data_IF_372970011714
#
_entry.id   IF_372970011714
#
_cell.length_a   1.000
_cell.length_b   1.000
_cell.length_c   1.000
_cell.angle_alpha   90.00
_cell.angle_beta   90.00
_cell.angle_gamma   90.00
#
_symmetry.space_group_name_H-M   'P 1'
#
loop_
_entity.id
_entity.type
_entity.pdbx_description
1 polymer ?
#
# COMPACT_ATOMS: atom_id res chain seq x y z
N UNK A 1 -6.30 -4.73 4.29
CA UNK A 1 -5.96 -3.45 3.83
C UNK A 1 -7.62 -2.80 3.31
N UNK A 2 -8.08 -3.18 3.06
CA UNK A 2 -9.75 -2.93 2.22
C UNK A 2 -10.74 -3.92 3.36
N UNK A 3 -10.51 -4.12 4.38
CA UNK A 3 -11.81 -5.37 4.66
C UNK A 3 -12.10 -6.30 3.64
N UNK A 4 -12.89 -7.57 4.59
CA UNK A 4 -13.25 -8.74 4.30
C UNK A 4 -13.90 -8.47 2.92
N UNK A 5 -14.12 -9.33 2.02
CA UNK A 5 -15.12 -9.19 0.83
C UNK A 5 -16.39 -9.57 1.33
N UNK A 6 -16.40 -10.87 1.75
CA UNK A 6 -17.78 -10.89 2.22
C UNK A 6 -18.53 -10.06 3.38
N UNK A 7 -18.14 -8.72 4.12
CA UNK A 7 -18.58 -7.97 4.89
C UNK A 7 -18.51 -6.51 3.86
N UNK A 8 -19.36 -6.38 2.95
CA UNK A 8 -18.93 -5.30 1.77
C UNK A 8 -19.09 -3.76 2.45
N UNK A 9 -19.90 -3.53 3.57
CA UNK A 9 -19.63 -2.05 4.33
C UNK A 9 -19.05 -2.55 5.39
N UNK A 10 -18.13 -3.44 5.72
CA UNK A 10 -16.92 -3.18 6.48
C UNK A 10 -16.27 -2.29 6.19
N UNK A 11 -15.29 -1.61 7.03
CA UNK A 11 -14.02 -0.66 6.47
C UNK A 11 -13.16 -1.55 7.03
N UNK A 12 -11.99 -1.31 6.81
CA UNK A 12 -10.73 -1.62 7.31
C UNK A 12 -9.97 -0.28 6.93
N UNK A 13 -8.49 -0.95 7.09
CA UNK A 13 -7.00 0.55 7.42
C UNK A 13 -7.59 1.55 6.30
N UNK A 14 -7.95 1.39 4.99
CA UNK A 14 -8.13 2.20 4.20
C UNK A 14 -9.27 3.12 4.27
N UNK A 15 -10.26 2.73 5.02
CA UNK A 15 -11.49 3.58 5.34
C UNK A 15 -10.96 4.57 6.78
N UNK A 16 -10.07 4.04 7.65
CA UNK A 16 -9.84 4.62 8.46
C UNK A 16 -9.95 3.55 9.57
N UNK A 17 -10.73 2.70 9.78
CA UNK A 17 -10.78 2.15 11.01
C UNK A 17 -10.23 1.38 11.47
N UNK A 18 -9.97 1.67 12.74
CA UNK A 18 -8.69 1.40 13.16
C UNK A 18 -8.79 -0.33 13.63
N UNK A 19 -7.75 -1.04 14.42
CA UNK A 19 -7.55 -2.32 14.38
C UNK A 19 -6.80 -3.53 13.59
N UNK A 20 -6.62 -2.81 12.04
CA UNK A 20 -6.31 -3.39 11.64
C UNK A 20 -4.81 -3.57 10.76
N UNK A 21 -4.21 -2.92 11.42
CA UNK A 21 -2.31 -2.46 11.21
C UNK A 21 -1.51 -3.62 11.25
N UNK A 22 -2.11 -4.57 12.04
CA UNK A 22 -0.75 -5.78 12.37
C UNK A 22 -1.28 -6.98 11.30
N UNK A 23 -3.02 -6.63 10.64
CA UNK A 23 -2.98 -7.54 9.77
C UNK A 23 -2.49 -7.09 8.23
N UNK A 24 -2.14 -5.74 7.98
CA UNK A 24 -1.27 -5.09 6.71
C UNK A 24 -0.06 -5.12 6.99
N UNK A 25 0.46 -4.88 8.03
CA UNK A 25 2.06 -5.65 8.77
C UNK A 25 2.47 -6.86 8.43
N UNK A 26 1.33 -7.96 8.45
CA UNK A 26 1.02 -8.92 7.89
C UNK A 26 1.47 -9.12 6.78
N UNK A 27 0.81 -8.45 5.41
CA UNK A 27 0.86 -8.31 4.44
C UNK A 27 2.41 -7.87 4.13
N UNK A 28 2.85 -7.11 4.67
CA UNK A 28 3.82 -6.31 4.20
C UNK A 28 4.95 -7.24 4.48
N UNK A 29 5.26 -7.89 5.31
CA UNK A 29 6.30 -8.89 5.48
C UNK A 29 6.36 -9.71 4.11
N UNK A 30 5.22 -10.33 3.64
CA UNK A 30 4.71 -11.30 2.92
C UNK A 30 4.23 -12.61 3.55
N UNK A 31 4.12 -12.58 4.99
CA UNK A 31 2.77 -13.57 5.28
C UNK A 31 3.85 -14.36 6.00
N UNK A 32 5.32 -14.18 6.09
CA UNK A 32 6.18 -14.94 7.40
C UNK A 32 6.03 -14.62 8.32
N UNK A 33 6.53 -15.22 9.35
CA UNK A 33 7.40 -15.22 10.73
C UNK A 33 8.04 -14.13 10.82
N UNK A 34 7.56 -12.78 11.65
CA UNK A 34 8.81 -11.56 11.71
C UNK A 34 8.03 -11.34 13.16
N UNK A 35 9.46 -11.08 14.09
CA UNK A 35 9.45 -10.70 15.13
C UNK A 35 8.60 -9.53 15.83
N UNK A 36 8.40 -8.68 15.13
CA UNK A 36 7.19 -6.88 15.05
C UNK A 36 5.74 -7.43 14.63
N UNK A 37 5.30 -8.59 14.04
CA UNK A 37 4.03 -9.05 13.60
C UNK A 37 3.35 -10.09 14.72
N UNK A 38 2.40 -9.85 15.83
CA UNK A 38 2.03 -10.73 16.27
C UNK A 38 0.66 -11.23 15.34
N UNK A 39 0.54 -12.77 15.36
CA UNK A 39 0.10 -13.38 14.50
C UNK A 39 -1.49 -13.55 14.86
N UNK A 40 -1.39 -13.16 16.43
CA UNK A 40 -2.39 -13.47 17.21
C UNK A 40 -3.82 -12.20 17.31
N UNK A 41 -3.34 -11.19 16.47
CA UNK A 41 -3.80 -9.68 16.36
C UNK A 41 -4.02 -9.85 14.62
N UNK A 42 -3.76 -10.81 14.30
CA UNK A 42 -4.10 -10.40 12.44
C UNK A 42 -5.27 -11.68 12.18
N UNK A 43 -6.40 -10.59 11.33
CA UNK A 43 -7.28 -10.93 11.29
C UNK A 43 -7.25 -12.19 10.09
N UNK A 44 -8.28 -13.07 10.54
CA UNK A 44 -8.27 -14.40 9.19
C UNK A 44 -7.07 -15.12 9.35
N UNK A 45 -5.87 -14.94 9.67
CA UNK A 45 -4.70 -15.77 10.37
C UNK A 45 -3.70 -15.79 11.58
N UNK A 46 -4.21 -16.68 12.35
CA UNK A 46 -3.45 -16.60 13.86
C UNK A 46 -2.03 -17.07 13.28
N UNK A 47 -1.67 -17.34 12.19
CA UNK A 47 -0.38 -18.04 12.37
C UNK A 47 0.58 -17.62 10.83
N UNK A 48 1.67 -17.33 10.78
CA UNK A 48 2.28 -17.27 9.39
C UNK A 48 2.25 -18.86 8.66
N UNK A 49 1.58 -18.35 7.16
CA UNK A 49 1.47 -19.65 6.36
C UNK A 49 2.16 -19.34 5.50
N UNK A 50 2.92 -18.35 4.87
CA UNK A 50 4.52 -18.46 4.04
C UNK A 50 5.74 -18.59 5.02
N UNK A 51 6.20 -19.83 4.06
CA UNK A 51 8.13 -19.70 4.58
C UNK A 51 8.88 -18.53 4.39
N UNK A 52 8.54 -18.04 2.79
CA UNK A 52 9.22 -17.19 2.19
C UNK A 52 7.89 -16.29 1.48
N UNK A 53 8.75 -14.92 1.46
CA UNK A 53 7.54 -13.82 0.91
C UNK A 53 6.98 -13.89 -0.69
N UNK A 54 8.13 -14.60 -0.87
CA UNK A 54 7.38 -15.29 -2.87
C UNK A 54 6.12 -16.04 -2.88
N UNK A 55 5.88 -16.80 -1.51
CA UNK A 55 4.53 -17.41 -1.84
C UNK A 55 3.43 -16.52 -1.62
N UNK A 56 3.30 -15.78 -1.06
CA UNK A 56 2.33 -14.54 -1.40
C UNK A 56 2.35 -13.52 -1.88
N UNK A 57 0.72 -13.49 -2.62
CA UNK A 57 0.02 -12.42 -3.81
C UNK A 57 -0.05 -11.27 -2.93
N UNK A 58 0.38 -10.54 -3.00
CA UNK A 58 -0.55 -8.96 -2.58
C UNK A 58 -1.15 -8.38 -3.66
N UNK A 59 -2.26 -7.81 -2.76
CA UNK A 59 -3.69 -7.18 -4.10
C UNK A 59 -4.37 -6.56 -3.39
N UNK A 60 -5.52 -5.75 -3.39
CA UNK A 60 -6.45 -4.97 -3.25
C UNK A 60 -7.64 -5.51 -3.46
N UNK A 61 -7.64 -6.12 -4.93
CA UNK A 61 -9.20 -6.47 -5.56
C UNK A 61 -8.70 -7.50 -6.77
N UNK A 62 -9.36 -8.23 -7.54
CA UNK A 62 -9.06 -9.05 -8.24
C UNK A 62 -10.32 -9.35 -9.18
N UNK A 63 -10.89 -10.42 -10.08
CA UNK A 63 -11.53 -10.63 -10.54
C UNK A 63 -13.00 -11.06 -10.44
N UNK A 64 -12.71 -11.34 -8.72
CA UNK A 64 -13.88 -11.86 -8.33
C UNK A 64 -14.32 -10.77 -6.87
N UNK A 65 -15.24 -10.38 -6.62
CA UNK A 65 -15.66 -9.24 -5.47
C UNK A 65 -15.71 -8.08 -6.50
N UNK A 66 -15.98 -7.35 -5.59
CA UNK A 66 -15.88 -5.93 -5.74
C UNK A 66 -14.07 -5.36 -6.38
N UNK A 67 -13.81 -4.41 -7.50
CA UNK A 67 -12.78 -3.85 -7.94
C UNK A 67 -12.52 -2.82 -6.47
N UNK A 68 -11.43 -2.14 -6.96
CA UNK A 68 -10.72 -1.45 -5.74
C UNK A 68 -11.44 -0.17 -5.87
N UNK A 69 -12.08 0.75 -6.90
CA UNK A 69 -12.68 1.66 -6.77
C UNK A 69 -14.36 1.68 -6.22
N UNK A 70 -15.15 0.38 -6.63
CA UNK A 70 -16.51 0.11 -5.88
C UNK A 70 -16.25 -0.53 -4.73
N UNK A 71 -15.03 -1.15 -3.96
CA UNK A 71 -15.44 -1.60 -2.25
C UNK A 71 -14.78 -0.26 -2.14
N UNK A 72 -14.09 0.74 -2.43
CA UNK A 72 -14.05 2.20 -2.00
C UNK A 72 -15.50 2.62 -1.27
N UNK A 73 -16.12 2.91 -2.50
CA UNK A 73 -17.75 3.61 -2.84
C UNK A 73 -18.05 3.18 -1.36
N UNK A 74 -18.42 1.85 -1.69
CA UNK A 74 -19.15 0.94 -0.75
C UNK A 74 -18.70 0.87 0.83
N UNK A 75 -17.63 1.30 1.20
CA UNK A 75 -16.92 0.92 2.72
C UNK A 75 -16.53 2.59 2.96
N UNK A 76 -16.79 3.50 2.41
CA UNK A 76 -17.10 5.27 2.67
C UNK A 76 -17.76 5.39 1.79
N UNK A 77 -19.38 5.76 2.17
CA UNK A 77 -20.32 6.36 1.24
C UNK A 77 -20.26 8.00 1.82
N UNK A 78 -20.45 8.49 0.38
CA UNK A 78 -19.89 10.04 0.71
C UNK A 78 -18.28 10.59 0.68
N UNK A 79 -17.90 9.68 0.25
CA UNK A 79 -16.08 10.11 -0.12
C UNK A 79 -15.79 10.47 -1.41
N UNK A 80 -15.28 11.94 -1.21
CA UNK A 80 -15.44 12.43 -3.00
C UNK A 80 -14.71 11.78 -3.60
N UNK A 81 -14.78 12.48 -4.76
CA UNK A 81 -13.53 11.33 -5.79
C UNK A 81 -11.72 12.07 -5.62
N UNK A 82 -11.98 12.89 -4.83
CA UNK A 82 -9.98 13.06 -4.65
C UNK A 82 -9.82 12.52 -3.51
N UNK A 83 -10.76 11.92 -2.66
CA UNK A 83 -10.76 10.87 -1.35
C UNK A 83 -10.12 9.72 -2.37
N UNK A 84 -11.28 9.34 -2.92
CA UNK A 84 -11.01 7.60 -3.98
C UNK A 84 -10.09 7.89 -4.45
N UNK A 85 -9.42 8.57 -5.02
CA UNK A 85 -8.23 8.81 -5.74
C UNK A 85 -6.77 9.16 -4.68
N UNK A 86 -6.97 9.47 -3.75
CA UNK A 86 -5.67 9.32 -2.70
C UNK A 86 -5.76 7.90 -1.86
N UNK A 87 -6.87 7.32 -1.74
CA UNK A 87 -7.00 6.13 -1.06
C UNK A 87 -6.49 4.90 -2.43
N UNK A 88 -6.92 4.99 -3.49
CA UNK A 88 -6.55 4.25 -4.74
C UNK A 88 -5.12 4.18 -4.85
N UNK A 89 -4.20 5.51 -4.64
CA UNK A 89 -2.66 5.39 -4.57
C UNK A 89 -2.44 5.15 -3.33
N UNK A 90 -2.89 5.09 -2.22
CA UNK A 90 -2.12 4.51 -0.92
C UNK A 90 -2.69 3.34 -1.22
N UNK A 91 -3.75 3.19 -1.68
CA UNK A 91 -3.24 1.19 -1.68
C UNK A 91 -2.37 0.65 -2.12
N UNK A 92 -2.63 1.28 -3.64
CA UNK A 92 -1.18 0.18 -4.36
C UNK A 92 -0.02 0.99 -3.64
N UNK A 93 0.45 2.03 -3.24
CA UNK A 93 1.99 1.91 -2.91
C UNK A 93 1.77 1.08 -1.63
N UNK A 94 1.13 0.70 -1.03
CA UNK A 94 1.15 -0.90 0.27
C UNK A 94 1.40 -2.16 -0.79
N UNK A 95 0.91 -1.91 -1.74
CA UNK A 95 1.02 -3.18 -2.85
C UNK A 95 2.60 -3.37 -3.26
N UNK A 96 2.81 -2.24 -4.07
CA UNK A 96 4.30 -2.23 -4.02
C UNK A 96 5.18 -2.22 -3.71
N UNK A 97 5.03 -1.60 -1.95
CA UNK A 97 6.29 -1.69 -1.08
C UNK A 97 5.98 -2.95 -0.54
N UNK A 98 5.37 -3.52 -0.27
CA UNK A 98 5.38 -4.74 0.52
C UNK A 98 6.51 -5.99 -0.10
N UNK A 99 6.50 -6.67 0.82
CA UNK A 99 7.48 -8.13 0.18
C UNK A 99 6.04 -8.87 -0.89
N UNK A 100 7.00 -9.52 -0.94
CA UNK A 100 5.59 -10.66 -1.65
C UNK A 100 6.04 -10.21 -3.50
N UNK A 101 4.86 -11.15 -4.02
CA UNK A 101 4.71 -10.97 -5.43
C UNK A 101 3.49 -10.02 -5.54
N UNK A 102 3.39 -8.07 -6.26
CA UNK A 102 2.60 -7.91 -6.36
C UNK A 102 1.67 -8.68 -7.27
N UNK A 103 0.15 -8.05 -7.38
CA UNK A 103 -0.86 -8.53 -8.69
C UNK A 103 -1.65 -6.94 -8.63
N UNK A 104 -1.77 -6.66 -9.77
CA UNK A 104 -2.98 -5.26 -10.60
C UNK A 104 -3.77 -5.98 -10.97
N UNK A 105 -5.57 -5.74 -10.54
CA UNK A 105 -6.70 -6.23 -11.43
C UNK A 105 -6.16 -4.97 -12.46
N UNK A 106 -6.79 -5.53 -13.97
CA UNK A 106 -6.72 -4.56 -15.16
C UNK A 106 -7.78 -3.76 -15.25
N UNK A 107 -6.97 -2.58 -14.99
CA UNK A 107 -7.83 -1.14 -15.22
C UNK A 107 -7.85 -0.31 -13.92
N UNK A 108 -7.54 -1.23 -12.37
CA UNK A 108 -7.19 -0.30 -11.34
C UNK A 108 -6.46 0.77 -11.81
N UNK A 109 -5.48 1.00 -12.78
CA UNK A 109 -4.66 1.87 -13.23
C UNK A 109 -5.25 2.86 -13.44
N UNK A 110 -6.43 3.06 -13.79
CA UNK A 110 -7.24 4.22 -14.80
C UNK A 110 -8.98 4.12 -13.36
N UNK A 111 -8.73 3.00 -12.41
CA UNK A 111 -10.19 3.58 -11.37
C UNK A 111 -11.15 2.74 -12.40
N UNK A 112 -10.75 1.73 -12.66
CA UNK A 112 -11.63 0.77 -13.13
C UNK A 112 -13.22 0.81 -12.39
N UNK A 113 -14.44 0.90 -12.59
CA UNK A 113 -15.64 0.98 -11.76
C UNK A 113 -16.44 -0.10 -11.98
N UNK A 114 -16.97 -0.92 -11.67
CA UNK A 114 -18.07 -1.73 -12.45
C UNK A 114 -19.34 -1.85 -11.48
N UNK A 115 -19.80 -0.89 -11.60
CA UNK A 115 -20.69 -0.05 -10.75
C UNK A 115 -21.34 -0.80 -9.76
N UNK A 116 -20.32 -0.99 -9.16
CA UNK A 116 -21.10 -1.60 -7.66
C UNK A 116 -21.05 -3.46 -7.61
N UNK A 117 -21.12 -3.60 -8.67
CA UNK A 117 -21.42 -5.17 -9.10
C UNK A 117 -20.06 -6.14 -8.44
N UNK A 118 -20.49 -6.61 -7.37
CA UNK A 118 -19.53 -8.10 -7.00
C UNK A 118 -19.03 -9.35 -7.84
N UNK A 119 -20.24 -9.58 -8.18
CA UNK A 119 -19.76 -11.12 -9.26
C UNK A 119 -20.31 -10.62 -10.60
N UNK A 120 -19.24 -10.14 -11.35
CA UNK A 120 -19.40 -9.30 -12.63
C UNK A 120 -19.69 -10.75 -13.84
N UNK A 121 -19.44 -11.69 -13.64
CA UNK A 121 -18.85 -12.74 -14.48
C UNK A 121 -19.43 -12.67 -15.69
N UNK A 122 -21.13 -12.48 -15.28
CA UNK A 122 -22.20 -12.85 -16.19
C UNK A 122 -22.71 -11.19 -16.86
N UNK A 123 -22.08 -10.29 -16.02
CA UNK A 123 -22.32 -9.20 -16.79
C UNK A 123 -21.64 -8.38 -17.70
N UNK A 124 -22.96 -8.03 -18.66
CA UNK A 124 -22.59 -7.40 -20.11
C UNK A 124 -21.34 -6.49 -19.78
N UNK A 125 -20.58 -5.97 -21.53
CA UNK A 125 -20.07 -5.23 -21.48
C UNK A 125 -19.41 -3.78 -21.28
N UNK A 126 -21.25 -3.54 -20.96
CA UNK A 126 -21.13 -2.21 -19.83
C UNK A 126 -20.58 -2.17 -18.78
N UNK A 127 -20.49 -3.43 -18.17
CA UNK A 127 -19.87 -3.50 -16.73
C UNK A 127 -18.29 -4.03 -16.69
N UNK A 128 -18.55 -4.98 -17.40
CA UNK A 128 -17.07 -5.52 -17.69
C UNK A 128 -15.95 -5.21 -18.75
N UNK A 129 -16.56 -4.35 -19.83
CA UNK A 129 -15.15 -4.12 -20.47
C UNK A 129 -14.64 -2.63 -19.67
N UNK A 130 -13.10 -2.95 -19.74
CA UNK A 130 -11.83 -1.40 -19.13
C UNK A 130 -12.63 -0.60 -20.34
N UNK A 131 -12.69 0.79 -19.79
CA UNK A 131 -12.70 2.14 -20.65
C UNK A 131 -11.11 2.63 -20.13
N UNK A 132 -11.02 2.64 -21.66
CA UNK A 132 -9.05 3.16 -21.62
C UNK A 132 -9.11 4.87 -21.87
N UNK A 133 -10.23 5.21 -22.38
CA UNK A 133 -10.42 6.73 -22.61
C UNK A 133 -10.24 6.87 -20.97
N UNK A 134 -10.44 6.61 -19.61
CA UNK A 134 -10.09 6.79 -18.51
C UNK A 134 -8.44 7.17 -18.21
N UNK A 135 -7.70 6.10 -19.34
CA UNK A 135 -6.16 6.93 -19.05
C UNK A 135 -5.85 8.08 -19.43
N UNK A 136 -6.64 9.01 -19.99
CA UNK A 136 -6.57 10.30 -20.25
C UNK A 136 -7.43 11.07 -19.36
N UNK A 137 -8.74 11.05 -18.84
CA UNK A 137 -9.17 11.37 -17.47
C UNK A 137 -8.49 11.25 -16.18
N UNK A 138 -8.19 10.31 -15.93
CA UNK A 138 -7.44 9.57 -14.77
C UNK A 138 -5.41 9.25 -15.30
N UNK A 139 -4.62 10.45 -16.20
CA UNK A 139 -3.81 9.84 -16.13
C UNK A 139 -2.53 10.30 -15.42
N UNK A 140 -2.42 11.21 -14.20
CA UNK A 140 -2.26 11.08 -13.24
C UNK A 140 -1.99 10.02 -12.49
N UNK A 141 -3.08 8.84 -12.31
CA UNK A 141 -3.19 8.13 -11.66
C UNK A 141 -2.49 6.72 -12.06
N UNK A 142 -2.97 6.64 -13.68
CA UNK A 142 -1.73 6.06 -14.40
C UNK A 142 -0.47 5.95 -14.34
N UNK A 143 0.18 7.48 -14.60
CA UNK A 143 1.65 7.50 -14.17
C UNK A 143 1.96 7.55 -12.87
N UNK A 144 1.12 7.62 -11.78
CA UNK A 144 1.32 6.85 -10.19
C UNK A 144 1.82 5.44 -10.32
N UNK A 145 0.85 4.59 -11.15
CA UNK A 145 0.90 3.10 -10.93
C UNK A 145 2.11 2.86 -11.65
N UNK A 146 2.72 3.44 -12.95
CA UNK A 146 3.80 3.88 -13.48
C UNK A 146 4.81 3.54 -12.94
N UNK A 147 5.02 4.66 -12.24
CA UNK A 147 6.15 5.19 -11.35
C UNK A 147 6.53 4.13 -9.88
N UNK A 148 5.20 3.36 -9.46
CA UNK A 148 5.42 2.59 -8.42
C UNK A 148 6.27 1.17 -8.91
N UNK A 149 5.75 0.76 -9.87
CA UNK A 149 6.20 -0.21 -10.89
C UNK A 149 8.20 -0.02 -10.99
N UNK A 150 8.20 1.21 -11.70
CA UNK A 150 9.47 1.61 -12.03
C UNK A 150 10.24 1.44 -10.24
N UNK A 151 9.75 2.35 -9.41
CA UNK A 151 10.55 2.34 -8.13
C UNK A 151 10.57 1.20 -7.92
N UNK A 152 9.96 0.17 -7.68
CA UNK A 152 10.22 -1.30 -7.35
C UNK A 152 10.87 -2.34 -8.04
N UNK A 153 11.04 -2.00 -9.37
CA UNK A 153 11.68 -2.94 -10.10
C UNK A 153 13.48 -2.10 -9.60
N UNK A 154 13.43 -1.01 -9.86
CA UNK A 154 14.83 0.08 -9.21
C UNK A 154 15.41 -0.34 -8.16
N UNK A 155 14.21 -0.77 -7.19
CA UNK A 155 15.04 -1.00 -5.97
C UNK A 155 14.93 -2.50 -5.26
N UNK A 156 16.11 -3.06 -5.38
CA UNK A 156 15.30 -4.68 -4.90
C UNK A 156 15.09 -5.07 -3.44
N UNK A 157 15.36 -3.76 -2.60
CA UNK A 157 14.75 -3.45 -1.21
C UNK A 157 13.29 -3.80 -1.01
N UNK A 158 12.58 -3.63 -1.84
CA UNK A 158 11.20 -3.60 -1.75
C UNK A 158 10.37 -5.06 -2.01
N UNK A 159 11.53 -5.82 -2.79
CA UNK A 159 11.27 -7.42 -3.45
C UNK A 159 12.13 -8.21 -3.20
N UNK A 160 12.68 -8.68 -1.58
CA UNK A 160 13.30 -9.63 -0.83
C UNK A 160 12.47 -10.90 -0.83
N UNK A 161 13.51 -11.75 -1.87
CA UNK A 161 13.07 -13.03 -1.98
C UNK A 161 13.10 -14.06 -0.90
N UNK A 162 13.90 -13.88 0.04
CA UNK A 162 14.00 -14.72 1.45
C UNK A 162 13.77 -14.36 2.97
N UNK A 163 13.06 -14.98 3.66
CA UNK A 163 12.17 -14.76 4.75
C UNK A 163 13.49 -14.04 5.75
N UNK A 164 14.80 -14.79 6.02
CA UNK A 164 16.02 -13.91 6.60
C UNK A 164 16.45 -13.07 6.54
N UNK A 165 16.31 -11.86 4.96
CA UNK A 165 16.39 -10.45 4.46
C UNK A 165 15.35 -9.76 5.38
N UNK A 166 14.31 -10.21 5.33
CA UNK A 166 13.22 -9.53 5.39
C UNK A 166 13.26 -9.76 7.07
N UNK A 167 13.46 -10.43 7.63
CA UNK A 167 13.43 -10.11 9.38
C UNK A 167 14.61 -9.49 9.20
N UNK A 168 15.65 -9.17 8.62
CA UNK A 168 16.86 -9.17 9.32
C UNK A 168 17.03 -6.93 8.78
N UNK A 169 16.59 -6.89 7.22
CA UNK A 169 16.59 -5.64 7.11
C UNK A 169 15.25 -5.00 6.92
N UNK A 170 14.23 -5.32 6.93
CA UNK A 170 12.53 -4.37 7.34
C UNK A 170 12.25 -4.18 8.89
N UNK A 171 12.13 -3.63 9.55
CA UNK A 171 11.54 -3.04 10.71
C UNK A 171 10.69 -2.03 10.28
N UNK A 172 9.54 -2.66 11.14
CA UNK A 172 8.72 -1.70 11.89
C UNK A 172 8.83 -0.54 12.30
N UNK A 173 8.75 1.07 12.54
CA UNK A 173 9.02 1.93 13.36
C UNK A 173 8.14 2.52 14.17
N UNK A 174 8.10 2.94 15.35
CA UNK A 174 6.97 3.12 16.34
C UNK A 174 6.07 4.06 15.84
N UNK A 175 4.77 4.24 16.02
CA UNK A 175 4.03 5.27 15.40
C UNK A 175 3.10 5.19 16.99
N UNK A 176 2.55 6.58 16.52
CA UNK A 176 1.59 7.20 17.80
C UNK A 176 0.22 6.93 16.86
N UNK A 177 -0.77 6.60 17.72
CA UNK A 177 -2.07 5.94 17.29
C UNK A 177 -2.04 5.11 16.06
N UNK A 178 -3.80 5.41 15.93
CA UNK A 178 -4.38 4.18 15.22
C UNK A 178 -3.83 4.59 13.68
N UNK A 179 -4.55 3.94 12.47
CA UNK A 179 -4.24 4.02 11.25
C UNK A 179 -3.23 4.76 10.92
N UNK A 180 -2.00 4.87 10.67
CA UNK A 180 -0.73 4.55 10.68
C UNK A 180 0.50 3.52 10.77
N UNK A 181 1.13 2.91 9.74
CA UNK A 181 2.30 1.91 9.62
C UNK A 181 3.17 3.44 9.16
N UNK A 182 4.69 2.98 10.15
CA UNK A 182 6.00 3.18 8.98
C UNK A 182 6.55 2.24 9.41
N UNK A 183 8.06 1.59 8.30
CA UNK A 183 8.72 0.61 8.61
C UNK A 183 9.80 1.45 7.54
N UNK A 184 10.72 0.75 7.95
CA UNK A 184 12.48 1.23 7.05
C UNK A 184 12.96 -0.29 6.41
N UNK A 185 13.78 -0.06 5.90
CA UNK A 185 14.03 -0.63 4.86
C UNK A 185 15.94 -0.49 5.33
N UNK A 186 16.59 -1.38 5.84
CA UNK A 186 17.97 -0.79 6.03
C UNK A 186 19.31 -1.24 5.84
N UNK A 187 20.20 -0.71 5.99
CA UNK A 187 21.55 -1.49 5.63
C UNK A 187 21.73 -1.89 3.93
N UNK A 188 21.25 -1.33 3.07
CA UNK A 188 21.32 -1.57 1.61
C UNK A 188 20.32 -2.92 1.41
N UNK A 189 18.99 -3.14 1.99
CA UNK A 189 18.43 -4.03 2.07
C UNK A 189 18.43 -4.98 0.51
N UNK A 190 19.10 -6.18 -0.10
CA UNK A 190 18.88 -7.16 -0.72
C UNK A 190 20.03 -6.44 -1.68
N UNK A 191 21.01 -5.80 -1.33
CA UNK A 191 22.02 -5.09 -1.97
C UNK A 191 21.20 -3.77 -3.16
N UNK A 192 20.10 -2.83 -2.37
CA UNK A 192 20.10 -1.84 -2.83
C UNK A 192 20.74 -0.59 -3.26
N UNK A 193 20.89 0.41 -3.88
CA UNK A 193 21.46 1.47 -3.58
C UNK A 193 21.14 2.40 -2.47
N UNK A 194 20.58 2.74 -2.28
CA UNK A 194 19.48 3.68 -1.41
C UNK A 194 19.86 2.67 0.21
N UNK A 195 20.81 3.06 1.17
CA UNK A 195 20.89 3.17 2.28
C UNK A 195 20.23 2.69 3.60
N UNK A 196 19.28 3.51 3.40
CA UNK A 196 17.68 3.57 4.48
C UNK A 196 16.73 3.45 3.35
N UNK A 197 15.69 2.99 3.59
CA UNK A 197 14.31 3.50 2.59
C UNK A 197 13.26 3.28 4.05
N UNK A 198 12.34 4.63 4.11
CA UNK A 198 11.68 4.82 5.03
C UNK A 198 10.36 5.21 4.52
N UNK A 199 9.39 3.89 4.56
CA UNK A 199 7.97 3.95 4.34
C UNK A 199 6.85 4.26 4.87
N UNK A 200 6.09 4.99 5.11
CA UNK A 200 4.71 5.16 6.29
C UNK A 200 3.17 5.17 4.89
N UNK A 201 2.68 4.65 5.78
CA UNK A 201 0.66 4.99 5.22
C UNK A 201 0.30 5.43 6.40
N UNK A 202 -0.59 6.41 6.06
CA UNK A 202 -1.15 7.20 6.87
C UNK A 202 -2.64 7.33 6.24
N UNK A 203 -4.01 6.49 6.65
CA UNK A 203 -5.29 6.26 6.23
C UNK A 203 -6.32 7.65 7.12
N UNK A 204 -5.62 8.09 7.98
CA UNK A 204 -6.17 9.15 8.70
C UNK A 204 -6.19 10.22 7.58
N UNK A 205 -7.52 11.21 8.06
CA UNK A 205 -7.61 12.20 7.30
C UNK A 205 -6.65 13.23 7.65
N UNK A 206 -6.38 13.67 8.36
CA UNK A 206 -5.28 14.57 8.92
C UNK A 206 -4.21 14.23 8.81
N UNK A 207 -2.74 14.83 8.52
CA UNK A 207 -1.16 14.92 8.92
C UNK A 207 -1.11 13.88 10.01
N UNK A 208 -0.16 12.96 9.73
CA UNK A 208 0.20 12.27 11.16
C UNK A 208 1.80 12.45 11.66
N UNK A 209 2.06 12.80 12.57
CA UNK A 209 3.91 12.71 13.08
C UNK A 209 4.35 11.69 12.77
N UNK A 210 5.58 11.10 12.50
CA UNK A 210 6.46 10.07 12.37
C UNK A 210 8.02 10.59 13.00
N UNK A 211 8.14 9.63 13.89
CA UNK A 211 9.23 9.51 14.70
C UNK A 211 10.35 8.47 13.81
N UNK A 212 11.43 9.43 13.10
CA UNK A 212 12.66 8.83 11.94
C UNK A 212 13.66 9.20 12.57
N UNK A 213 14.58 8.15 12.24
CA UNK A 213 16.11 7.67 12.32
C UNK A 213 16.36 9.47 12.01
N UNK A 214 17.41 9.84 12.74
CA UNK A 214 18.72 10.96 12.45
C UNK A 214 19.27 11.02 11.06
N UNK A 215 18.85 11.62 10.64
CA UNK A 215 20.04 12.03 8.87
C UNK A 215 19.18 12.48 7.86
N UNK A 216 19.42 13.09 6.73
CA UNK A 216 18.98 13.88 5.57
C UNK A 216 18.28 12.74 4.88
N UNK A 217 16.88 12.94 4.53
CA UNK A 217 16.24 12.12 3.57
C UNK A 217 15.69 12.65 2.17
N UNK A 218 15.99 12.22 1.38
CA UNK A 218 15.33 12.53 0.00
C UNK A 218 14.05 11.92 -0.36
N UNK A 219 12.83 12.88 -0.52
CA UNK A 219 11.58 12.51 -0.01
C UNK A 219 11.39 12.06 -1.63
N UNK A 220 10.39 10.78 -2.12
CA UNK A 220 10.47 10.41 -3.48
C UNK A 220 9.01 9.91 -3.46
N UNK A 221 8.22 9.92 -2.90
CA UNK A 221 6.54 9.79 -2.35
C UNK A 221 6.13 10.11 -1.34
N UNK A 222 5.15 11.48 -1.68
CA UNK A 222 4.48 12.25 -0.96
C UNK A 222 2.61 12.61 -1.47
N UNK A 223 1.69 12.74 -0.91
CA UNK A 223 0.64 13.67 -1.30
C UNK A 223 0.28 13.15 -2.72
N UNK A 224 0.39 11.75 -2.96
CA UNK A 224 -0.07 10.99 -4.52
C UNK A 224 0.89 11.26 -5.15
N UNK A 225 2.10 11.80 -5.03
CA UNK A 225 3.09 12.32 -6.03
C UNK A 225 4.23 11.22 -6.20
N UNK A 226 4.95 10.61 -7.13
CA UNK A 226 6.39 9.68 -7.13
C UNK A 226 7.20 10.53 -7.98
N UNK A 227 8.38 10.66 -7.58
CA UNK A 227 9.11 11.38 -8.32
C UNK A 227 10.90 10.77 -7.57
N UNK A 228 11.45 9.80 -8.40
CA UNK A 228 12.42 9.46 -7.65
C UNK A 228 13.80 10.27 -8.05
N UNK A 229 13.98 11.13 -8.07
CA UNK A 229 14.77 12.10 -8.30
C UNK A 229 14.37 13.08 -7.11
N UNK A 230 13.73 13.05 -6.33
CA UNK A 230 13.40 13.65 -5.66
C UNK A 230 12.10 14.72 -4.90
N UNK A 231 11.26 14.97 -4.28
CA UNK A 231 10.03 15.67 -3.71
C UNK A 231 10.56 16.84 -3.02
N UNK A 232 11.99 16.90 -2.43
CA UNK A 232 12.66 17.60 -1.50
C UNK A 232 13.37 16.25 -0.23
N UNK A 233 13.64 17.52 0.68
CA UNK A 233 14.35 16.77 1.58
C UNK A 233 13.57 16.57 2.78
N UNK A 234 14.10 15.86 3.65
CA UNK A 234 13.31 15.84 5.27
C UNK A 234 14.48 15.42 6.09
N UNK A 235 14.80 16.04 7.23
CA UNK A 235 15.86 16.08 7.94
C UNK A 235 14.84 15.16 9.44
N UNK A 236 15.75 13.88 9.84
CA UNK A 236 14.90 13.58 11.24
C UNK A 236 15.69 14.75 12.36
N UNK A 237 14.90 14.53 13.61
CA UNK A 237 13.94 12.74 13.99
C UNK A 237 12.64 13.19 13.53
N UNK A 238 12.06 14.16 13.09
CA UNK A 238 10.17 13.87 12.74
C UNK A 238 10.23 13.96 11.31
N UNK A 239 9.32 13.45 11.05
CA UNK A 239 8.73 13.32 9.66
C UNK A 239 6.88 13.41 9.96
N UNK A 240 6.64 13.79 8.24
CA UNK A 240 5.52 14.22 8.58
C UNK A 240 4.80 13.30 7.47
N UNK A 241 3.76 12.51 7.83
CA UNK A 241 2.78 11.89 6.82
C UNK A 241 1.67 12.66 6.39
N UNK A 242 1.32 13.00 5.01
CA UNK A 242 0.33 13.41 5.04
C UNK A 242 -1.38 12.59 4.91
N UNK A 243 -2.27 13.12 5.42
CA UNK A 243 -3.53 12.54 5.38
C UNK A 243 -4.06 11.79 4.29
N UNK A 244 -4.67 10.61 4.23
CA UNK A 244 -4.64 10.00 3.36
C UNK A 244 -3.94 9.78 1.98
N UNK A 245 -2.33 9.47 2.37
CA UNK A 245 -1.07 9.33 1.57
C UNK A 245 0.02 8.62 2.58
N UNK A 246 0.99 8.32 1.24
CA UNK A 246 2.05 7.34 1.47
C UNK A 246 3.02 8.56 1.17
N UNK A 247 4.65 8.24 2.73
CA UNK A 247 5.33 9.10 2.46
C UNK A 247 6.14 7.82 2.34
N UNK A 248 7.42 7.99 1.05
CA UNK A 248 8.40 7.25 0.64
C UNK A 248 9.85 8.16 1.14
N UNK A 249 11.14 7.71 1.58
CA UNK A 249 11.90 8.39 1.42
C UNK A 249 13.24 7.81 2.03
N UNK A 250 14.38 8.02 1.61
CA UNK A 250 15.63 7.33 1.27
C UNK A 250 16.77 8.56 1.62
N UNK A 251 17.79 7.41 2.28
CA UNK A 251 19.17 8.03 1.83
C UNK A 251 20.74 6.95 2.03
#
# INVERSE_FOLDING_TARGET
LCGPVWEKDKGAFLAGVPGGEMSVKFGIVGAIKHPQVRCDSVNYSQKPWAEQPTQMVSYVSCHDGLCLVDRLKARMPGATPEQLVRLDKLAQTVVFTSQGIPFIYAGEEVMRDKQGIDNSYKSPDAVNAIDWRRKTTNGDIFTYYKRLIDLRKSHPAFRMGNAEMVRKHLEFLPVEGQNLIAFRLKERANGDSWEDIIVAFNSRTTPARLEIPVGKYTVVCKDGVIDVRGLGTQTGPEGIVPGQSALIMYK
#
